data_IF_035470207162
#
_entry.id   IF_035470207162
#
_cell.length_a   1.000
_cell.length_b   1.000
_cell.length_c   1.000
_cell.angle_alpha   90.00
_cell.angle_beta   90.00
_cell.angle_gamma   90.00
#
_symmetry.space_group_name_H-M   'P 1'
#
loop_
_entity.id
_entity.type
_entity.pdbx_description
1 polymer ?
#
# COMPACT_ATOMS: atom_id res chain seq x y z
N UNK A 1 -34.02 -77.49 39.88
CA UNK A 1 -33.51 -75.60 39.78
C UNK A 1 -33.30 -75.51 38.64
N UNK A 2 -33.82 -74.55 37.67
CA UNK A 2 -33.92 -74.39 36.60
C UNK A 2 -31.92 -73.62 36.39
N UNK A 3 -31.39 -73.59 34.95
CA UNK A 3 -29.76 -72.88 34.93
C UNK A 3 -30.55 -73.14 32.86
N UNK A 4 -30.78 -71.48 32.89
CA UNK A 4 -30.79 -71.43 31.65
C UNK A 4 -29.49 -71.64 30.80
N UNK A 5 -29.73 -71.57 29.56
CA UNK A 5 -28.40 -71.64 28.46
C UNK A 5 -28.87 -70.34 27.56
N UNK A 6 -28.24 -69.36 27.50
CA UNK A 6 -27.83 -68.32 26.72
C UNK A 6 -27.37 -68.82 25.14
N UNK A 7 -28.55 -68.46 24.18
CA UNK A 7 -28.24 -68.67 22.74
C UNK A 7 -27.43 -67.61 22.36
N UNK A 8 -26.29 -67.47 21.86
CA UNK A 8 -25.49 -66.80 21.52
C UNK A 8 -25.80 -66.58 20.17
N UNK A 9 -26.63 -65.76 19.55
CA UNK A 9 -26.62 -65.06 18.31
C UNK A 9 -25.88 -64.50 17.99
N UNK A 10 -24.81 -65.33 17.17
CA UNK A 10 -24.16 -64.25 16.19
C UNK A 10 -24.54 -63.56 15.25
N UNK A 11 -24.29 -62.73 15.10
CA UNK A 11 -24.66 -61.81 13.84
C UNK A 11 -23.85 -62.00 12.94
N UNK A 12 -24.18 -62.92 11.95
CA UNK A 12 -23.78 -63.00 10.60
C UNK A 12 -23.81 -62.00 9.97
N UNK A 13 -23.09 -61.31 9.72
CA UNK A 13 -22.85 -59.48 8.72
C UNK A 13 -23.95 -60.36 7.61
N UNK A 14 -24.95 -59.70 7.26
CA UNK A 14 -25.65 -59.53 5.72
C UNK A 14 -24.61 -58.87 4.74
N UNK A 15 -23.70 -59.55 4.53
CA UNK A 15 -22.99 -59.61 3.12
C UNK A 15 -23.86 -59.67 1.97
N UNK A 16 -23.95 -58.95 1.07
CA UNK A 16 -24.66 -58.77 0.25
C UNK A 16 -23.75 -59.78 -0.74
N UNK A 17 -23.96 -61.06 -0.65
CA UNK A 17 -23.36 -61.80 -1.74
C UNK A 17 -23.48 -61.82 -3.26
N UNK A 18 -22.92 -61.03 -3.73
CA UNK A 18 -22.98 -60.88 -4.93
C UNK A 18 -23.09 -62.06 -5.69
N UNK A 19 -23.84 -62.38 -6.94
CA UNK A 19 -23.79 -63.62 -7.98
C UNK A 19 -22.57 -64.14 -8.19
N UNK A 20 -21.53 -63.35 -8.09
CA UNK A 20 -20.47 -63.59 -8.65
C UNK A 20 -19.39 -63.91 -7.59
N UNK A 21 -19.84 -64.50 -6.41
CA UNK A 21 -18.69 -64.83 -4.88
C UNK A 21 -19.11 -65.72 -4.68
N UNK A 22 -20.12 -67.40 -5.62
CA UNK A 22 -20.19 -68.35 -4.76
C UNK A 22 -19.70 -69.30 -5.13
N UNK A 23 -18.95 -70.26 -4.86
CA UNK A 23 -17.95 -71.15 -4.67
C UNK A 23 -18.83 -72.21 -5.10
N UNK A 24 -18.87 -72.69 -6.60
CA UNK A 24 -19.39 -73.93 -7.33
C UNK A 24 -19.87 -74.70 -6.82
N UNK A 25 -21.26 -74.65 -6.68
CA UNK A 25 -21.67 -76.52 -6.56
C UNK A 25 -23.39 -76.23 -6.89
N UNK A 26 -23.67 -76.12 -8.10
CA UNK A 26 -24.94 -76.18 -8.51
C UNK A 26 -24.93 -76.75 -9.69
N UNK A 27 -25.22 -78.01 -10.37
CA UNK A 27 -25.27 -78.72 -11.97
C UNK A 27 -26.26 -78.32 -12.64
N UNK A 28 -27.37 -77.17 -12.35
CA UNK A 28 -28.31 -77.14 -13.59
C UNK A 28 -28.30 -75.61 -14.14
N UNK A 29 -27.60 -75.53 -15.37
CA UNK A 29 -27.53 -73.92 -16.16
C UNK A 29 -27.72 -73.16 -15.95
N UNK A 30 -26.89 -72.06 -15.95
CA UNK A 30 -26.53 -70.79 -16.41
C UNK A 30 -25.54 -70.45 -16.37
N UNK A 31 -24.37 -70.23 -17.12
CA UNK A 31 -23.21 -69.63 -16.70
C UNK A 31 -23.33 -68.01 -17.13
N UNK A 32 -23.83 -67.21 -16.11
CA UNK A 32 -23.72 -65.81 -16.28
C UNK A 32 -22.05 -65.65 -16.25
N UNK A 33 -21.66 -64.68 -17.16
CA UNK A 33 -20.68 -63.64 -16.97
C UNK A 33 -20.77 -62.49 -15.46
N UNK A 34 -19.39 -62.63 -15.15
CA UNK A 34 -19.51 -61.55 -14.17
C UNK A 34 -18.41 -60.59 -14.76
N UNK A 35 -18.91 -59.69 -14.64
CA UNK A 35 -18.05 -58.27 -14.86
C UNK A 35 -19.40 -56.83 -14.48
N UNK A 36 -18.19 -55.82 -14.54
CA UNK A 36 -19.03 -54.31 -14.78
C UNK A 36 -20.04 -54.42 -15.36
N UNK A 37 -21.29 -54.17 -15.57
CA UNK A 37 -22.27 -54.15 -15.87
C UNK A 37 -22.82 -52.63 -16.68
N UNK A 38 -22.10 -51.66 -15.46
CA UNK A 38 -22.92 -50.13 -15.81
C UNK A 38 -21.87 -49.64 -17.15
N UNK A 39 -22.10 -49.30 -18.11
CA UNK A 39 -21.51 -48.58 -19.38
C UNK A 39 -20.88 -47.39 -19.63
N UNK A 40 -20.85 -46.84 -18.26
CA UNK A 40 -20.18 -46.14 -18.21
C UNK A 40 -18.44 -45.69 -17.87
N UNK A 41 -18.18 -47.18 -17.18
CA UNK A 41 -17.32 -48.08 -16.44
C UNK A 41 -16.38 -48.61 -17.79
N UNK A 42 -14.94 -48.10 -17.47
CA UNK A 42 -13.56 -48.44 -18.33
C UNK A 42 -13.80 -50.23 -18.55
N UNK A 43 -14.15 -50.96 -17.38
CA UNK A 43 -13.97 -52.22 -18.03
C UNK A 43 -15.48 -52.52 -17.69
N UNK A 44 -16.63 -51.83 -18.13
CA UNK A 44 -17.87 -52.74 -18.59
C UNK A 44 -17.80 -53.53 -19.82
N UNK A 45 -18.40 -55.29 -19.20
CA UNK A 45 -18.73 -56.20 -20.03
C UNK A 45 -20.15 -56.49 -20.60
N UNK A 46 -20.57 -55.81 -21.74
CA UNK A 46 -21.76 -56.28 -22.08
C UNK A 46 -21.93 -57.63 -22.40
N UNK A 47 -21.70 -58.74 -21.76
CA UNK A 47 -21.50 -60.23 -21.62
C UNK A 47 -21.63 -60.59 -20.18
N UNK A 48 -21.91 -59.50 -19.42
CA UNK A 48 -21.99 -59.94 -18.07
C UNK A 48 -23.27 -59.97 -17.54
N UNK A 49 -23.78 -60.93 -17.02
CA UNK A 49 -25.32 -60.81 -16.69
C UNK A 49 -25.56 -60.62 -14.96
N UNK A 50 -24.38 -60.72 -14.29
CA UNK A 50 -24.48 -60.68 -12.87
C UNK A 50 -23.18 -58.72 -13.10
N UNK A 51 -24.14 -57.88 -11.91
CA UNK A 51 -22.88 -57.03 -11.63
C UNK A 51 -21.92 -57.28 -10.65
N UNK A 52 -20.88 -57.52 -10.92
CA UNK A 52 -19.57 -57.10 -9.39
C UNK A 52 -18.93 -55.65 -9.74
N UNK A 53 -20.33 -54.87 -8.85
CA UNK A 53 -19.97 -53.19 -8.48
C UNK A 53 -18.66 -53.37 -7.67
N UNK A 54 -17.76 -54.18 -6.91
CA UNK A 54 -16.96 -53.79 -6.53
C UNK A 54 -15.81 -53.54 -7.25
N UNK A 55 -15.64 -54.06 -8.99
CA UNK A 55 -14.85 -54.47 -9.93
C UNK A 55 -15.38 -53.21 -10.49
N UNK A 56 -15.69 -52.45 -11.06
CA UNK A 56 -16.29 -51.23 -11.89
C UNK A 56 -15.14 -49.88 -11.66
N UNK A 57 -14.38 -49.83 -12.46
CA UNK A 57 -13.39 -48.98 -12.61
C UNK A 57 -13.56 -47.85 -13.67
N UNK A 58 -14.21 -46.23 -13.25
CA UNK A 58 -14.39 -45.82 -13.73
C UNK A 58 -13.09 -44.53 -14.28
N UNK A 59 -13.42 -44.04 -15.33
CA UNK A 59 -12.13 -43.14 -15.35
C UNK A 59 -11.68 -41.80 -14.70
N UNK A 60 -10.61 -41.18 -14.43
CA UNK A 60 -10.24 -39.76 -13.95
C UNK A 60 -11.26 -39.06 -14.48
N UNK A 61 -11.56 -38.03 -13.14
CA UNK A 61 -12.35 -36.70 -13.48
C UNK A 61 -11.31 -36.15 -14.97
N UNK A 62 -12.02 -35.68 -16.09
CA UNK A 62 -11.67 -35.07 -17.43
C UNK A 62 -10.98 -36.03 -18.37
N UNK A 63 -10.61 -37.04 -18.07
CA UNK A 63 -10.06 -38.32 -18.30
C UNK A 63 -10.82 -39.51 -19.28
N UNK A 64 -10.75 -39.97 -20.17
CA UNK A 64 -11.23 -40.98 -20.65
C UNK A 64 -10.67 -42.55 -20.45
N UNK A 65 -11.50 -43.75 -20.93
CA UNK A 65 -11.22 -44.73 -20.37
C UNK A 65 -9.80 -45.39 -20.38
N UNK A 66 -8.83 -44.78 -21.63
CA UNK A 66 -7.71 -45.12 -21.80
C UNK A 66 -6.65 -44.32 -21.77
N UNK A 67 -6.89 -43.46 -20.57
CA UNK A 67 -6.21 -41.80 -19.66
C UNK A 67 -6.07 -40.94 -20.84
N UNK A 68 -6.40 -40.77 -22.14
CA UNK A 68 -6.34 -39.70 -22.86
C UNK A 68 -7.67 -38.87 -22.33
N UNK A 69 -7.00 -37.07 -22.03
CA UNK A 69 -7.90 -35.88 -21.74
C UNK A 69 -8.65 -36.00 -22.91
N UNK A 70 -10.21 -35.76 -22.32
CA UNK A 70 -11.85 -35.38 -23.06
C UNK A 70 -11.04 -34.30 -23.72
N UNK A 71 -10.84 -32.61 -23.49
CA UNK A 71 -10.54 -31.77 -23.75
C UNK A 71 -8.83 -31.23 -23.44
N UNK A 72 -8.54 -31.81 -24.42
CA UNK A 72 -6.63 -31.15 -24.64
C UNK A 72 -6.16 -30.63 -25.90
N UNK A 73 -6.25 -29.09 -25.64
CA UNK A 73 -6.69 -27.76 -27.03
C UNK A 73 -5.13 -28.07 -27.39
N UNK A 74 -4.02 -28.12 -26.38
CA UNK A 74 -2.88 -28.00 -27.04
C UNK A 74 -2.11 -29.32 -27.03
N UNK A 75 -2.67 -30.75 -26.85
CA UNK A 75 -2.06 -31.92 -27.01
C UNK A 75 -1.24 -32.46 -26.21
N UNK A 76 -0.94 -31.59 -25.06
CA UNK A 76 0.14 -32.01 -24.02
C UNK A 76 0.13 -33.13 -23.30
N UNK A 77 -1.28 -33.58 -23.35
CA UNK A 77 -1.29 -34.11 -22.03
C UNK A 77 -2.25 -34.31 -20.90
N UNK A 78 -2.43 -33.37 -20.37
CA UNK A 78 -3.03 -32.41 -19.75
C UNK A 78 -4.21 -31.48 -19.79
N UNK A 79 -5.40 -31.99 -18.77
CA UNK A 79 -6.82 -31.27 -19.31
C UNK A 79 -7.10 -30.00 -19.43
N UNK A 80 -7.69 -29.26 -20.50
CA UNK A 80 -7.89 -28.05 -20.08
C UNK A 80 -9.11 -27.73 -18.96
N UNK A 81 -9.47 -28.47 -18.98
CA UNK A 81 -9.99 -27.57 -17.17
C UNK A 81 -9.32 -28.09 -15.62
N UNK A 82 -8.00 -28.46 -16.18
CA UNK A 82 -6.93 -29.11 -15.23
C UNK A 82 -5.96 -28.11 -15.58
N UNK A 83 -5.64 -27.65 -16.39
CA UNK A 83 -5.08 -26.44 -16.82
C UNK A 83 -4.81 -25.60 -15.66
N UNK A 84 -3.82 -24.85 -15.35
CA UNK A 84 -3.90 -23.87 -13.91
C UNK A 84 -3.39 -22.37 -14.85
N UNK A 85 -3.98 -21.88 -15.35
CA UNK A 85 -3.29 -20.14 -15.95
C UNK A 85 -2.54 -19.64 -14.68
N UNK A 86 -1.75 -18.83 -15.29
CA UNK A 86 -1.07 -17.95 -15.22
C UNK A 86 0.15 -17.56 -15.70
N UNK A 87 1.38 -16.61 -15.12
CA UNK A 87 2.93 -16.57 -16.16
C UNK A 87 3.45 -17.82 -15.61
N UNK A 88 4.12 -17.89 -16.94
CA UNK A 88 4.96 -19.39 -16.94
C UNK A 88 6.42 -19.27 -17.26
N UNK A 89 7.22 -18.03 -17.08
CA UNK A 89 8.21 -17.55 -17.60
C UNK A 89 8.78 -17.30 -16.22
N UNK A 90 9.62 -17.93 -16.26
CA UNK A 90 10.79 -17.70 -15.36
C UNK A 90 11.54 -16.45 -15.02
N UNK A 91 11.12 -15.40 -15.99
CA UNK A 91 12.38 -14.60 -16.21
C UNK A 91 10.88 -13.34 -15.51
N UNK A 92 9.54 -13.51 -15.06
CA UNK A 92 9.12 -12.69 -14.96
C UNK A 92 8.81 -12.65 -13.35
N UNK A 93 8.09 -11.51 -13.00
CA UNK A 93 8.11 -11.24 -11.29
C UNK A 93 7.02 -11.71 -10.55
N UNK A 94 6.01 -12.07 -11.79
CA UNK A 94 4.82 -13.13 -11.30
C UNK A 94 4.41 -14.16 -11.78
N UNK A 95 5.88 -14.80 -11.61
CA UNK A 95 6.26 -16.19 -12.21
C UNK A 95 5.29 -17.02 -11.39
N UNK A 96 4.75 -18.12 -11.84
CA UNK A 96 3.52 -19.36 -11.06
C UNK A 96 4.15 -20.58 -11.37
N UNK A 97 5.16 -20.80 -10.39
CA UNK A 97 5.82 -22.51 -10.76
C UNK A 97 4.48 -23.57 -10.87
N UNK A 98 3.18 -23.07 -10.75
CA UNK A 98 1.87 -24.21 -11.13
C UNK A 98 1.22 -23.61 -11.96
N UNK A 99 1.59 -22.17 -12.56
CA UNK A 99 1.33 -22.30 -14.25
C UNK A 99 1.56 -23.29 -14.94
N UNK A 100 0.68 -23.82 -15.79
CA UNK A 100 0.66 -24.61 -16.99
C UNK A 100 0.66 -23.93 -18.25
N UNK A 101 -0.53 -23.15 -18.19
CA UNK A 101 -0.88 -21.92 -19.20
C UNK A 101 -0.64 -21.11 -19.08
N UNK A 102 0.04 -20.37 -20.20
CA UNK A 102 0.42 -19.06 -20.19
C UNK A 102 -0.80 -17.88 -20.52
N UNK A 103 -1.49 -17.29 -19.69
CA UNK A 103 -2.51 -16.79 -19.95
C UNK A 103 -2.04 -14.65 -20.43
N UNK A 104 -0.67 -14.51 -20.01
CA UNK A 104 -0.38 -13.39 -20.85
C UNK A 104 0.05 -12.35 -19.80
N UNK A 105 -0.49 -13.04 -18.59
CA UNK A 105 -0.28 -12.09 -17.67
C UNK A 105 1.28 -11.78 -17.03
N UNK A 106 2.50 -12.09 -17.62
CA UNK A 106 3.86 -12.21 -16.83
C UNK A 106 3.96 -10.39 -16.88
N UNK A 107 4.29 -10.04 -15.86
CA UNK A 107 4.92 -9.28 -15.62
C UNK A 107 6.61 -8.88 -15.36
N UNK A 108 7.05 -7.81 -15.97
CA UNK A 108 8.36 -7.65 -16.03
C UNK A 108 9.01 -6.50 -15.17
N UNK A 109 10.56 -6.30 -14.93
CA UNK A 109 10.89 -5.20 -14.20
C UNK A 109 11.36 -4.45 -15.90
N UNK A 110 11.11 -3.39 -15.81
CA UNK A 110 10.92 -2.36 -16.96
C UNK A 110 12.28 -1.03 -16.64
N UNK A 111 12.25 -0.52 -15.29
CA UNK A 111 12.91 0.12 -15.15
C UNK A 111 14.06 0.33 -14.17
N UNK A 112 15.02 0.54 -14.28
CA UNK A 112 16.94 0.63 -13.51
C UNK A 112 16.40 0.49 -12.24
N UNK A 113 15.61 0.57 -11.83
CA UNK A 113 14.83 0.67 -10.04
C UNK A 113 14.16 0.27 -9.46
N UNK A 114 13.32 -0.64 -10.91
CA UNK A 114 12.59 -1.86 -10.14
C UNK A 114 13.17 -3.07 -9.82
N UNK A 115 12.27 -3.40 -8.52
CA UNK A 115 13.04 -4.58 -8.39
C UNK A 115 11.73 -6.05 -8.19
N UNK A 116 12.00 -6.66 -7.79
CA UNK A 116 10.72 -8.11 -7.83
C UNK A 116 10.72 -8.53 -6.70
N UNK A 117 10.13 -8.55 -5.59
CA UNK A 117 9.75 -9.05 -4.21
C UNK A 117 8.43 -9.59 -3.94
N UNK A 118 8.42 -10.67 -3.62
CA UNK A 118 6.94 -11.22 -2.95
C UNK A 118 6.12 -11.66 -4.19
N UNK A 119 6.82 -11.57 -5.51
CA UNK A 119 6.26 -11.32 -6.67
C UNK A 119 5.34 -9.95 -7.42
N UNK A 120 5.90 -9.37 -6.76
CA UNK A 120 5.07 -7.42 -6.88
C UNK A 120 6.49 -6.66 -7.07
N UNK A 121 6.22 -5.75 -8.41
CA UNK A 121 7.21 -5.24 -8.92
C UNK A 121 6.86 -4.03 -8.04
N UNK A 122 8.17 -3.74 -7.38
CA UNK A 122 8.14 -2.46 -6.53
C UNK A 122 9.07 -1.67 -7.12
N UNK A 123 8.39 -0.26 -7.78
CA UNK A 123 9.00 0.63 -8.40
C UNK A 123 9.51 1.23 -7.10
N UNK A 124 11.48 1.97 -7.13
CA UNK A 124 12.28 2.24 -6.05
C UNK A 124 12.55 3.87 -7.00
N UNK A 125 12.32 4.23 -7.68
CA UNK A 125 11.87 5.97 -8.36
C UNK A 125 10.88 6.37 -8.36
N UNK A 126 10.86 7.05 -7.55
CA UNK A 126 9.23 7.73 -7.19
C UNK A 126 9.32 8.78 -8.19
N UNK A 127 10.17 9.72 -8.60
CA UNK A 127 10.24 10.87 -9.07
C UNK A 127 10.58 10.53 -10.85
N UNK A 128 10.76 8.92 -11.21
CA UNK A 128 11.51 8.68 -12.50
C UNK A 128 12.20 9.83 -13.00
N UNK A 129 12.83 10.27 -11.80
CA UNK A 129 14.23 10.78 -12.50
C UNK A 129 15.85 9.73 -13.31
N UNK A 130 14.99 8.35 -13.21
CA UNK A 130 15.98 7.65 -13.37
C UNK A 130 17.21 7.23 -12.12
N UNK A 131 17.49 8.06 -11.28
CA UNK A 131 18.14 7.41 -9.66
C UNK A 131 16.74 7.09 -8.85
N UNK A 132 17.52 5.63 -8.81
CA UNK A 132 16.80 4.72 -7.74
C UNK A 132 17.06 5.95 -6.51
N UNK A 133 15.86 5.42 -5.75
CA UNK A 133 15.50 6.17 -4.52
C UNK A 133 16.45 6.17 -3.26
N UNK A 134 17.58 4.93 -3.43
CA UNK A 134 18.25 4.77 -2.34
C UNK A 134 19.88 5.21 -2.85
N UNK A 135 20.02 5.72 -4.10
CA UNK A 135 21.16 6.89 -4.53
C UNK A 135 20.68 8.25 -4.38
N UNK A 136 19.20 8.53 -4.33
CA UNK A 136 18.39 9.64 -4.76
C UNK A 136 18.32 10.59 -3.57
N UNK A 137 18.84 11.85 -3.25
CA UNK A 137 18.63 12.78 -2.42
C UNK A 137 17.72 13.66 -2.41
N UNK A 138 17.08 13.63 -3.34
CA UNK A 138 16.02 14.14 -4.10
C UNK A 138 14.57 12.97 -4.30
N UNK A 139 14.40 12.62 -3.61
CA UNK A 139 12.76 11.78 -3.79
C UNK A 139 11.00 13.03 -3.79
N UNK A 140 11.43 13.80 -4.74
CA UNK A 140 10.36 14.60 -4.36
C UNK A 140 9.88 14.63 -5.71
N UNK A 141 8.66 14.44 -5.87
CA UNK A 141 7.33 14.21 -6.98
C UNK A 141 6.97 16.09 -7.17
N UNK A 142 7.39 16.65 -8.09
CA UNK A 142 6.52 17.50 -8.77
C UNK A 142 5.92 17.10 -9.82
N UNK A 143 4.13 17.67 -9.78
CA UNK A 143 3.34 17.66 -10.79
C UNK A 143 3.25 18.63 -11.50
N UNK A 144 2.67 18.90 -12.49
CA UNK A 144 2.12 20.33 -13.01
C UNK A 144 0.63 19.93 -13.44
N UNK A 145 -0.43 20.36 -12.64
CA UNK A 145 -1.74 20.21 -12.99
C UNK A 145 -1.82 20.67 -14.04
N UNK A 146 -2.61 20.62 -15.07
CA UNK A 146 -3.32 20.89 -16.29
C UNK A 146 -3.94 19.97 -17.58
N UNK A 147 -5.42 19.83 -16.99
CA UNK A 147 -6.05 19.02 -17.72
C UNK A 147 -6.62 19.41 -19.42
N UNK A 148 -6.01 20.75 -19.92
CA UNK A 148 -5.98 21.32 -21.06
C UNK A 148 -5.17 22.30 -21.51
N UNK A 149 -4.22 21.18 -22.13
CA UNK A 149 -2.64 21.75 -23.15
C UNK A 149 -3.35 22.21 -24.50
N UNK A 150 -4.42 22.59 -24.89
CA UNK A 150 -4.45 23.05 -26.09
C UNK A 150 -5.33 24.06 -26.21
N UNK A 151 -4.66 25.46 -25.80
CA UNK A 151 -5.91 26.84 -25.94
C UNK A 151 -5.63 27.46 -26.89
N UNK A 152 -6.89 28.77 -27.00
CA UNK A 152 -6.53 29.90 -27.93
C UNK A 152 -5.53 31.31 -27.55
N UNK A 153 -5.09 31.23 -28.68
CA UNK A 153 -4.02 32.49 -28.34
C UNK A 153 -3.69 34.04 -27.40
N UNK A 154 -3.43 33.60 -26.69
CA UNK A 154 -3.64 34.66 -25.63
C UNK A 154 -4.26 34.95 -24.43
N UNK A 155 -4.88 33.38 -24.39
CA UNK A 155 -6.01 32.84 -23.33
C UNK A 155 -5.06 32.55 -22.14
N UNK A 156 -5.57 34.04 -20.90
CA UNK A 156 -5.02 33.58 -19.40
C UNK A 156 -5.57 32.17 -19.08
N UNK A 157 -4.71 31.28 -18.93
CA UNK A 157 -4.28 29.73 -18.37
C UNK A 157 -3.85 29.91 -16.91
N UNK A 158 -4.58 29.26 -16.09
CA UNK A 158 -3.86 28.50 -14.55
C UNK A 158 -3.13 27.30 -14.71
N UNK A 159 -2.23 27.62 -14.73
CA UNK A 159 -0.83 26.09 -14.34
C UNK A 159 -0.53 26.23 -12.82
N UNK A 160 -0.66 25.09 -12.48
CA UNK A 160 -0.51 24.75 -10.49
C UNK A 160 0.31 23.82 -10.77
N UNK A 161 1.52 23.74 -9.59
CA UNK A 161 2.22 22.53 -9.38
C UNK A 161 1.31 21.66 -7.97
N UNK A 162 1.37 20.16 -8.08
CA UNK A 162 1.86 19.65 -6.66
C UNK A 162 2.68 19.36 -6.83
N UNK A 163 3.32 19.04 -4.97
CA UNK A 163 4.11 17.96 -4.80
C UNK A 163 3.65 17.18 -3.80
N UNK A 164 4.03 15.85 -3.43
CA UNK A 164 3.84 15.10 -2.56
C UNK A 164 4.82 15.15 -1.46
N UNK A 165 4.89 16.11 -0.65
CA UNK A 165 5.10 15.89 0.56
C UNK A 165 4.37 14.82 1.47
N UNK A 166 4.70 13.92 1.64
CA UNK A 166 4.23 13.06 2.53
C UNK A 166 2.68 13.50 3.03
N UNK A 167 1.67 13.09 2.50
CA UNK A 167 0.16 13.87 2.82
C UNK A 167 0.18 13.74 4.23
N UNK A 168 0.22 12.71 5.27
CA UNK A 168 -0.13 12.71 6.63
C UNK A 168 1.22 12.20 7.49
N UNK A 169 0.82 12.83 8.98
CA UNK A 169 1.86 12.23 10.02
C UNK A 169 0.95 11.60 10.74
N UNK A 170 1.48 10.77 11.57
CA UNK A 170 0.46 9.96 13.22
C UNK A 170 0.53 11.26 13.90
N UNK A 171 -0.72 11.85 14.34
CA UNK A 171 -0.94 12.63 15.65
C UNK A 171 -1.30 11.39 16.82
N UNK A 172 -1.02 11.95 18.13
CA UNK A 172 -1.18 11.31 19.44
C UNK A 172 -1.86 12.55 19.99
N UNK A 173 -3.09 12.89 20.21
CA UNK A 173 -3.56 13.56 20.67
C UNK A 173 -3.99 13.33 22.16
N UNK A 174 -3.68 14.79 23.08
CA UNK A 174 -3.60 14.20 24.04
C UNK A 174 -5.25 15.09 24.61
N UNK A 175 -6.20 14.13 24.44
CA UNK A 175 -7.57 14.87 24.59
C UNK A 175 -8.11 13.33 25.43
N UNK A 176 -7.55 13.20 26.31
CA UNK A 176 -7.86 12.82 28.04
C UNK A 176 -8.14 11.04 28.10
N UNK A 177 -9.08 10.60 29.30
CA UNK A 177 -8.26 8.99 29.97
C UNK A 177 -8.17 7.91 29.39
N UNK A 178 -8.22 7.84 28.04
CA UNK A 178 -7.68 6.55 27.39
C UNK A 178 -6.75 6.76 26.13
N UNK A 179 -5.53 6.93 26.36
CA UNK A 179 -4.39 7.60 25.17
C UNK A 179 -4.39 6.98 24.04
N UNK A 180 -4.21 7.42 23.21
CA UNK A 180 -3.83 7.35 22.07
C UNK A 180 -2.34 6.27 21.76
N UNK A 181 -2.41 5.14 21.14
CA UNK A 181 -1.72 3.88 20.81
C UNK A 181 -1.34 3.67 19.54
N UNK A 182 -0.50 3.74 18.82
CA UNK A 182 -0.77 2.46 17.67
C UNK A 182 0.33 1.31 17.48
N UNK A 183 -0.05 -0.10 17.98
CA UNK A 183 0.35 -1.34 18.22
C UNK A 183 0.85 -2.03 17.09
N UNK A 184 1.61 -2.99 17.38
CA UNK A 184 2.35 -3.93 16.12
C UNK A 184 1.05 -5.18 16.53
N UNK A 185 0.35 -5.61 15.01
CA UNK A 185 -0.59 -6.81 15.47
C UNK A 185 -0.31 -8.06 15.32
N UNK A 186 1.14 -7.99 14.94
CA UNK A 186 1.43 -9.40 14.53
C UNK A 186 1.83 -10.29 16.03
N UNK A 187 1.63 -11.28 15.52
CA UNK A 187 1.53 -12.48 16.41
C UNK A 187 3.08 -12.99 17.20
N UNK A 188 4.22 -11.86 16.44
CA UNK A 188 5.61 -12.27 16.43
C UNK A 188 6.05 -11.13 17.28
N UNK A 189 5.99 -11.70 18.83
CA UNK A 189 6.81 -10.12 19.72
C UNK A 189 8.22 -9.71 19.84
N UNK A 190 8.70 -10.98 19.00
CA UNK A 190 10.62 -11.13 18.92
C UNK A 190 10.78 -10.17 17.94
N UNK A 191 10.29 -9.74 16.91
CA UNK A 191 10.90 -9.29 15.77
C UNK A 191 11.57 -7.89 16.13
N UNK A 192 10.75 -6.92 16.89
CA UNK A 192 11.23 -5.70 17.44
C UNK A 192 12.30 -6.18 18.93
N UNK A 193 12.78 -7.02 19.02
CA UNK A 193 13.85 -7.18 19.87
C UNK A 193 15.20 -6.67 18.94
N UNK A 194 15.49 -5.55 19.57
CA UNK A 194 16.61 -4.83 19.27
C UNK A 194 18.17 -5.54 19.61
N UNK A 195 18.20 -6.90 19.58
CA UNK A 195 19.07 -7.50 20.33
C UNK A 195 20.67 -7.24 19.95
N UNK A 196 20.78 -6.99 18.41
CA UNK A 196 22.20 -6.82 17.75
C UNK A 196 22.34 -5.66 17.44
N UNK A 197 22.68 -5.57 16.42
CA UNK A 197 23.01 -3.77 15.23
C UNK A 197 21.55 -3.71 15.41
N UNK A 198 21.32 -2.29 15.01
CA UNK A 198 20.58 -1.87 14.83
C UNK A 198 20.38 -0.33 14.57
N UNK A 199 19.30 0.24 14.03
CA UNK A 199 18.97 1.17 13.74
C UNK A 199 17.44 1.55 14.01
N UNK A 200 16.84 3.00 14.25
CA UNK A 200 15.51 3.14 14.45
C UNK A 200 15.52 4.94 14.27
N UNK A 201 14.87 5.31 13.14
CA UNK A 201 14.85 6.67 12.54
C UNK A 201 13.56 7.30 12.76
N UNK A 202 13.40 8.17 12.76
CA UNK A 202 11.73 8.62 12.28
C UNK A 202 11.56 10.16 12.99
N UNK A 203 11.03 10.76 11.88
CA UNK A 203 10.95 12.06 12.68
C UNK A 203 9.54 12.68 13.54
N UNK A 204 9.83 13.57 14.45
CA UNK A 204 9.51 13.46 15.76
C UNK A 204 8.77 15.33 15.82
N UNK A 205 7.93 15.69 16.19
CA UNK A 205 7.04 17.17 16.63
C UNK A 205 6.66 16.86 18.29
N UNK A 206 7.18 17.20 18.85
CA UNK A 206 7.30 17.36 20.23
C UNK A 206 5.92 18.39 20.69
N UNK A 207 4.95 18.43 21.44
CA UNK A 207 4.01 19.23 21.72
C UNK A 207 3.80 19.73 22.78
N UNK A 208 4.98 18.79 23.73
CA UNK A 208 4.29 18.77 25.51
C UNK A 208 6.07 19.17 25.81
N UNK A 209 6.20 19.67 26.91
CA UNK A 209 7.34 19.89 28.16
C UNK A 209 7.29 18.81 28.94
N UNK A 210 5.96 17.78 29.34
CA UNK A 210 5.62 16.97 29.85
C UNK A 210 6.58 15.57 29.75
N UNK A 211 6.70 14.32 30.51
CA UNK A 211 7.09 13.23 30.95
C UNK A 211 5.95 12.45 30.03
N UNK A 212 6.56 12.19 28.71
CA UNK A 212 6.03 10.77 27.81
C UNK A 212 7.54 10.14 27.92
N UNK A 213 6.62 8.50 26.99
CA UNK A 213 7.18 7.49 26.94
C UNK A 213 6.85 7.42 25.08
N UNK A 214 7.19 7.34 23.96
CA UNK A 214 7.19 7.40 22.66
C UNK A 214 6.98 5.79 22.57
N UNK A 215 7.95 5.41 22.29
CA UNK A 215 7.88 3.59 21.77
C UNK A 215 8.87 2.81 22.21
N UNK A 216 8.59 1.27 22.66
CA UNK A 216 8.95 0.74 22.74
C UNK A 216 8.16 -0.57 23.05
N UNK A 217 8.98 -1.88 23.44
CA UNK A 217 8.56 -3.51 23.18
C UNK A 217 8.82 -3.93 24.91
N UNK A 218 8.19 -2.50 25.96
CA UNK A 218 8.41 -3.29 27.26
C UNK A 218 7.01 -2.78 27.91
N UNK A 219 7.17 -3.07 29.40
CA UNK A 219 5.99 -2.79 30.36
C UNK A 219 6.54 -1.52 31.78
N UNK A 220 6.16 -1.12 31.83
CA UNK A 220 6.05 -0.38 33.50
C UNK A 220 6.27 -1.29 34.44
N UNK A 221 7.61 -1.27 35.17
CA UNK A 221 7.39 -1.86 36.51
C UNK A 221 8.73 -3.36 36.29
N UNK A 222 8.48 -3.47 34.59
CA UNK A 222 9.36 -4.84 34.09
C UNK A 222 10.99 -4.41 34.12
N UNK A 223 11.39 -4.36 35.12
CA UNK A 223 13.06 -3.48 34.73
C UNK A 223 13.96 -4.13 34.03
N UNK A 224 13.13 -5.92 33.32
CA UNK A 224 14.31 -7.05 32.92
C UNK A 224 14.38 -7.39 31.81
N UNK A 225 13.36 -6.48 30.83
CA UNK A 225 12.76 -6.54 29.46
C UNK A 225 12.77 -5.61 28.36
N UNK A 226 13.27 -5.96 26.80
CA UNK A 226 12.43 -5.02 25.97
C UNK A 226 13.67 -3.51 26.14
N UNK A 227 13.07 -2.61 25.05
CA UNK A 227 13.50 -1.14 25.79
C UNK A 227 12.54 -0.76 24.94
N UNK A 228 13.02 0.83 25.44
CA UNK A 228 12.04 1.95 25.57
C UNK A 228 12.38 3.38 25.23
N UNK A 229 11.99 4.34 24.29
CA UNK A 229 12.52 5.49 23.77
C UNK A 229 11.25 6.37 24.65
N UNK A 230 12.44 7.50 25.71
CA UNK A 230 11.40 8.32 26.59
C UNK A 230 11.61 9.53 26.80
N UNK A 231 10.82 10.58 27.44
CA UNK A 231 11.61 11.86 27.32
C UNK A 231 11.44 12.24 28.77
N UNK A 232 11.83 12.14 29.53
CA UNK A 232 12.07 12.01 31.04
C UNK A 232 11.45 13.68 31.33
N UNK A 233 12.67 14.66 31.01
CA UNK A 233 13.01 15.74 31.19
C UNK A 233 12.76 16.36 29.75
N UNK A 234 13.76 17.45 29.50
CA UNK A 234 14.17 17.88 28.53
C UNK A 234 15.12 17.19 27.18
N UNK A 235 15.47 16.12 27.39
CA UNK A 235 16.45 15.39 26.70
C UNK A 235 15.69 13.69 26.18
N UNK A 236 15.79 13.32 25.29
CA UNK A 236 15.11 11.84 25.03
C UNK A 236 16.41 11.26 24.95
N UNK A 237 15.94 9.67 25.46
CA UNK A 237 16.18 8.98 26.06
C UNK A 237 16.22 7.37 25.32
N UNK A 238 16.77 6.39 25.05
CA UNK A 238 16.95 5.45 24.89
C UNK A 238 17.22 4.43 26.27
N UNK A 239 16.64 3.28 26.46
CA UNK A 239 16.61 2.59 27.75
C UNK A 239 16.53 0.96 26.84
N UNK A 240 17.57 -0.26 27.82
CA UNK A 240 17.06 -1.07 27.46
C UNK A 240 16.77 -1.77 28.86
N UNK A 241 15.41 -1.37 29.17
CA UNK A 241 15.28 -1.66 30.86
C UNK A 241 16.06 -0.54 31.21
N UNK A 242 15.20 -0.39 33.00
CA UNK A 242 15.33 0.43 34.02
C UNK A 242 16.98 0.48 34.71
N UNK A 243 17.91 1.19 34.27
CA UNK A 243 19.09 1.43 35.42
C UNK A 243 20.16 0.09 35.49
N UNK A 244 21.39 -0.03 34.65
CA UNK A 244 22.09 0.96 34.29
C UNK A 244 21.83 1.13 32.81
N UNK A 245 21.31 0.98 31.88
CA UNK A 245 20.75 0.78 30.36
C UNK A 245 20.16 1.61 30.40
N UNK A 246 20.53 2.91 30.75
CA UNK A 246 19.56 4.52 29.81
C UNK A 246 20.29 5.39 29.66
N UNK A 247 20.34 5.82 28.51
CA UNK A 247 21.42 6.41 27.49
C UNK A 247 20.70 8.04 27.14
N UNK A 248 21.05 8.87 27.62
CA UNK A 248 20.83 10.59 27.61
C UNK A 248 21.26 11.09 26.34
N UNK A 249 20.25 11.18 25.13
CA UNK A 249 20.63 11.65 24.52
C UNK A 249 20.59 13.61 24.81
N UNK A 250 20.27 14.31 23.47
CA UNK A 250 20.54 15.64 23.52
C UNK A 250 18.73 15.98 24.10
N UNK A 251 18.25 17.56 23.87
CA UNK A 251 17.18 18.08 23.51
C UNK A 251 16.31 17.93 22.94
N UNK A 252 15.36 17.67 22.63
CA UNK A 252 14.11 18.01 21.63
C UNK A 252 13.48 19.10 21.90
N UNK A 253 13.25 19.80 20.63
CA UNK A 253 12.97 21.38 20.55
C UNK A 253 11.39 20.60 20.47
N UNK A 254 10.95 21.76 21.24
CA UNK A 254 9.08 21.93 21.33
C UNK A 254 8.42 22.66 20.06
N UNK A 255 7.20 21.44 19.62
CA UNK A 255 6.46 22.11 18.06
C UNK A 255 7.62 22.69 17.25
N UNK A 256 8.76 21.81 17.34
CA UNK A 256 9.83 21.90 16.09
C UNK A 256 9.66 20.38 15.14
N UNK A 257 9.82 20.14 13.86
CA UNK A 257 9.99 18.71 13.41
C UNK A 257 11.50 18.59 13.55
N UNK A 258 11.80 17.23 14.22
CA UNK A 258 13.56 17.23 14.03
C UNK A 258 13.26 15.75 13.71
N UNK A 259 14.54 15.35 12.45
CA UNK A 259 14.94 13.98 12.35
C UNK A 259 15.45 13.21 13.84
N UNK A 260 15.18 12.14 13.85
CA UNK A 260 16.12 11.42 14.94
C UNK A 260 16.50 10.37 14.12
N UNK A 261 17.51 9.81 14.48
CA UNK A 261 17.91 8.12 14.50
C UNK A 261 18.99 8.18 15.58
N UNK A 262 18.97 6.69 15.42
CA UNK A 262 19.24 6.02 16.73
C UNK A 262 19.87 4.90 16.11
N UNK A 263 21.31 4.66 16.64
CA UNK A 263 21.96 3.81 15.87
C UNK A 263 22.95 3.01 16.73
N UNK A 264 22.59 1.62 17.17
CA UNK A 264 23.47 0.45 17.64
C UNK A 264 24.23 -0.34 16.84
N UNK A 265 25.77 -0.48 17.35
CA UNK A 265 26.35 -1.45 17.01
C UNK A 265 27.09 -2.49 18.15
N UNK A 266 26.28 -3.70 18.14
CA UNK A 266 26.86 -4.63 19.06
C UNK A 266 28.04 -5.41 19.15
N UNK A 267 28.78 -5.21 18.14
CA UNK A 267 30.10 -5.48 17.89
C UNK A 267 31.58 -4.60 18.77
N UNK A 268 30.81 -3.28 18.65
CA UNK A 268 31.70 -2.34 19.15
C UNK A 268 30.94 -1.66 20.00
N UNK A 269 29.82 -2.10 20.42
CA UNK A 269 29.20 -1.33 21.67
C UNK A 269 28.69 0.03 21.68
N UNK A 270 28.82 0.49 20.30
CA UNK A 270 28.39 2.07 20.03
C UNK A 270 27.41 2.61 20.34
N UNK A 271 26.78 3.06 20.57
CA UNK A 271 25.70 3.97 20.74
C UNK A 271 25.45 5.46 19.98
N UNK A 272 25.36 5.53 19.02
CA UNK A 272 25.36 6.91 18.27
C UNK A 272 23.99 7.54 18.06
N UNK A 273 23.58 8.85 17.99
CA UNK A 273 22.25 9.71 18.38
C UNK A 273 22.28 10.41 16.99
N UNK A 274 22.01 11.00 16.10
CA UNK A 274 21.62 12.05 15.08
C UNK A 274 20.80 12.44 15.81
N UNK A 275 20.64 14.16 15.30
CA UNK A 275 19.60 14.83 14.99
C UNK A 275 19.83 15.97 13.80
N UNK A 276 18.53 15.86 13.01
CA UNK A 276 18.34 16.70 11.91
C UNK A 276 19.56 16.16 10.88
N UNK A 277 20.16 14.62 11.02
CA UNK A 277 20.84 14.21 10.42
C UNK A 277 22.38 14.54 10.55
N UNK A 278 22.91 14.85 11.95
CA UNK A 278 23.90 15.69 12.77
C UNK A 278 24.41 14.52 13.48
N UNK A 279 25.93 14.16 13.44
CA UNK A 279 25.82 13.33 15.01
C UNK A 279 25.97 14.11 16.45
N UNK A 280 25.31 14.20 16.96
CA UNK A 280 25.41 14.66 18.43
C UNK A 280 25.77 13.87 19.54
N UNK A 281 25.61 12.75 19.55
CA UNK A 281 26.22 12.17 21.04
C UNK A 281 26.71 10.56 20.24
N UNK A 282 28.01 10.00 20.76
CA UNK A 282 28.31 8.71 20.40
C UNK A 282 28.85 8.60 21.39
N UNK A 283 28.85 7.29 21.89
CA UNK A 283 28.89 6.44 23.44
C UNK A 283 29.30 5.18 23.12
N UNK A 284 30.16 4.62 24.09
CA UNK A 284 30.58 3.20 23.99
C UNK A 284 30.16 2.78 25.60
N UNK A 285 29.48 1.72 25.24
CA UNK A 285 28.78 1.31 26.09
C UNK A 285 27.78 -0.21 26.37
N UNK A 286 28.44 -1.20 27.26
CA UNK A 286 27.98 -2.59 27.31
C UNK A 286 26.60 -2.63 27.70
N UNK A 287 25.90 -3.12 26.84
CA UNK A 287 24.33 -2.85 27.19
C UNK A 287 24.15 -4.54 27.52
N UNK A 288 23.39 -4.55 28.21
CA UNK A 288 23.09 -6.09 28.80
C UNK A 288 21.56 -6.38 27.59
N UNK A 289 21.29 -6.05 26.70
CA UNK A 289 20.67 -6.35 26.04
C UNK A 289 19.66 -7.23 26.07
N UNK A 290 17.92 -7.00 26.71
CA UNK A 290 17.34 -8.30 26.96
C UNK A 290 16.27 -8.57 25.96
N UNK A 291 15.42 -9.42 26.00
CA UNK A 291 14.22 -10.27 25.19
C UNK A 291 13.29 -9.40 25.99
N UNK A 292 12.10 -8.97 24.78
CA UNK A 292 10.83 -8.83 25.47
C UNK A 292 9.55 -9.95 24.66
N UNK A 293 8.61 -9.89 25.54
CA UNK A 293 7.70 -10.84 25.32
C UNK A 293 6.13 -9.66 25.27
N UNK A 294 6.67 -8.62 25.66
CA UNK A 294 5.10 -7.81 25.34
C UNK A 294 5.40 -6.93 23.77
N UNK A 295 4.04 -6.46 23.33
CA UNK A 295 3.85 -6.09 22.36
C UNK A 295 4.93 -4.68 21.57
N UNK A 296 5.32 -4.40 20.54
CA UNK A 296 5.24 -3.03 20.27
C UNK A 296 4.70 -2.25 19.97
N UNK A 297 4.82 -0.90 20.70
CA UNK A 297 3.96 -0.21 20.76
C UNK A 297 4.63 1.66 20.87
N UNK A 298 3.51 2.17 20.45
CA UNK A 298 4.12 3.92 19.64
C UNK A 298 2.66 3.88 20.74
N UNK A 299 3.17 5.53 21.34
CA UNK A 299 2.52 6.54 21.85
C UNK A 299 2.05 6.29 23.03
N UNK A 300 2.98 5.27 24.49
CA UNK A 300 3.52 4.97 25.74
C UNK A 300 4.06 3.95 25.66
N UNK A 301 4.73 3.47 26.79
CA UNK A 301 4.84 2.19 27.63
C UNK A 301 3.48 1.66 28.29
N UNK A 302 3.95 0.24 27.88
CA UNK A 302 2.92 -0.48 28.52
C UNK A 302 2.67 -0.29 29.81
N UNK A 303 1.47 -0.33 30.27
CA UNK A 303 1.19 0.00 31.44
C UNK A 303 1.86 0.78 32.66
N UNK A 304 2.14 1.67 31.39
CA UNK A 304 2.20 3.61 32.61
C UNK A 304 1.16 4.10 31.74
N UNK A 305 0.92 6.01 32.50
CA UNK A 305 0.69 6.68 32.19
C UNK A 305 1.13 7.90 31.41
N UNK A 306 2.28 7.50 30.73
CA UNK A 306 3.36 8.57 30.62
C UNK A 306 3.30 8.54 28.99
N UNK A 307 2.07 9.09 28.39
CA UNK A 307 1.94 9.02 26.87
C UNK A 307 2.35 10.38 26.35
N UNK A 308 3.17 10.27 25.24
CA UNK A 308 3.06 10.91 24.37
C UNK A 308 2.18 11.58 23.43
N UNK A 309 2.46 13.20 23.58
CA UNK A 309 1.62 14.60 23.13
C UNK A 309 2.65 14.49 22.18
N UNK A 310 2.57 14.88 20.41
CA UNK A 310 3.17 15.26 19.50
C UNK A 310 2.60 13.94 18.11
N UNK A 311 3.43 14.33 17.10
CA UNK A 311 4.00 13.96 16.01
C UNK A 311 4.21 13.15 15.55
N UNK A 312 4.46 11.98 14.80
CA UNK A 312 5.63 10.71 14.11
C UNK A 312 5.40 10.77 12.55
N UNK A 313 6.58 10.81 11.52
CA UNK A 313 6.02 10.99 10.63
C UNK A 313 7.66 9.72 10.44
N UNK A 314 7.32 8.90 9.26
CA UNK A 314 8.10 7.86 8.45
C UNK A 314 8.54 7.21 9.60
N UNK A 315 8.57 6.29 10.36
CA UNK A 315 9.54 5.59 11.13
C UNK A 315 9.67 4.25 10.23
N UNK A 316 11.45 3.99 10.29
CA UNK A 316 11.52 2.90 10.05
C UNK A 316 12.73 2.34 11.13
N UNK A 317 12.78 0.92 11.21
CA UNK A 317 13.16 0.31 11.97
C UNK A 317 14.28 -0.73 11.42
N UNK A 318 15.42 -0.99 10.96
CA UNK A 318 16.14 -1.81 10.86
C UNK A 318 17.19 -2.61 11.35
N UNK A 319 17.51 -3.66 11.31
CA UNK A 319 18.70 -4.61 12.46
C UNK A 319 19.94 -4.69 11.63
N UNK A 320 20.38 -3.16 11.42
CA UNK A 320 21.95 -2.87 10.76
C UNK A 320 21.70 -1.14 11.27
N UNK A 321 23.49 -1.24 11.41
CA UNK A 321 23.69 0.40 11.50
C UNK A 321 23.64 1.22 10.42
N UNK A 322 22.75 1.99 9.76
CA UNK A 322 22.68 2.53 8.46
C UNK A 322 23.72 4.27 8.56
N UNK A 323 23.80 4.42 9.79
CA UNK A 323 25.19 6.01 9.68
C UNK A 323 25.81 5.48 11.01
N UNK A 324 27.00 6.01 11.00
CA UNK A 324 28.47 5.98 11.46
C UNK A 324 28.68 7.68 11.25
N UNK A 325 28.28 8.36 10.16
CA UNK A 325 28.68 9.97 10.31
C UNK A 325 27.52 10.86 10.07
N UNK A 326 27.63 11.92 9.95
CA UNK A 326 26.79 13.14 9.63
C UNK A 326 25.96 12.44 8.16
N UNK A 327 24.64 12.51 7.89
CA UNK A 327 23.58 12.72 6.47
C UNK A 327 22.51 13.19 6.54
N UNK A 328 22.04 13.29 5.58
CA UNK A 328 20.72 13.73 4.92
C UNK A 328 19.79 13.03 5.58
N UNK A 329 18.59 13.42 6.23
CA UNK A 329 17.25 12.73 6.47
C UNK A 329 16.47 12.62 5.30
N UNK A 330 16.01 11.37 5.16
CA UNK A 330 15.34 11.40 3.90
C UNK A 330 13.68 11.71 4.17
N UNK A 331 13.02 12.02 3.18
CA UNK A 331 11.73 12.53 3.35
C UNK A 331 10.95 10.66 3.52
N UNK A 332 11.52 9.88 2.84
CA UNK A 332 10.51 8.67 2.20
C UNK A 332 12.13 7.66 2.56
N UNK A 333 11.66 6.53 3.53
CA UNK A 333 12.38 5.25 3.73
C UNK A 333 12.45 4.73 2.81
N UNK A 334 13.23 3.80 2.02
CA UNK A 334 12.87 2.65 1.21
C UNK A 334 12.83 1.59 2.02
N UNK A 335 12.73 0.45 1.99
CA UNK A 335 12.60 -0.86 2.48
C UNK A 335 13.50 -1.68 1.77
N UNK A 336 14.71 -2.27 2.67
CA UNK A 336 15.67 -3.39 2.04
C UNK A 336 15.35 -4.78 3.53
N UNK A 337 16.21 -5.49 2.89
CA UNK A 337 16.52 -7.05 3.31
C UNK A 337 16.48 -6.60 4.88
N UNK A 338 17.26 -6.16 5.16
CA UNK A 338 17.52 -5.15 6.95
C UNK A 338 16.43 -4.41 7.53
N UNK A 339 15.71 -3.91 6.66
CA UNK A 339 14.57 -3.55 7.42
C UNK A 339 13.20 -4.00 7.89
N UNK A 340 12.77 -4.06 9.52
CA UNK A 340 12.18 -4.65 10.29
C UNK A 340 10.90 -4.40 10.30
N UNK A 341 10.72 -3.29 10.28
CA UNK A 341 9.04 -2.49 9.90
C UNK A 341 9.64 -1.21 9.09
N UNK A 342 8.40 -0.46 8.68
CA UNK A 342 8.52 0.70 7.91
C UNK A 342 7.17 1.13 7.89
N UNK A 343 6.59 2.45 8.47
CA UNK A 343 5.70 3.34 8.62
C UNK A 343 5.78 4.58 7.98
N UNK A 344 4.80 4.97 6.80
CA UNK A 344 4.91 6.40 6.20
C UNK A 344 3.74 7.30 6.95
N UNK A 345 2.74 6.58 7.16
CA UNK A 345 1.58 7.87 8.20
C UNK A 345 0.52 7.87 6.87
N UNK A 346 0.96 7.48 5.57
CA UNK A 346 0.06 8.67 4.90
C UNK A 346 -0.96 7.45 4.29
N UNK A 347 -1.49 6.82 5.29
CA UNK A 347 -3.14 6.43 4.76
C UNK A 347 -4.51 7.07 5.06
N UNK A 348 -4.17 8.47 5.78
CA UNK A 348 -5.02 9.56 6.31
C UNK A 348 -6.15 8.89 6.76
N UNK A 349 -6.68 7.79 6.61
CA UNK A 349 -8.14 7.68 7.24
C UNK A 349 -7.82 5.95 7.79
N UNK A 350 -8.56 5.79 8.71
CA UNK A 350 -8.93 4.30 9.30
C UNK A 350 -8.31 4.24 10.83
N UNK A 351 -8.12 3.14 11.20
CA UNK A 351 -7.43 2.51 12.33
C UNK A 351 -6.07 1.69 12.00
N UNK A 352 -5.71 1.74 10.95
CA UNK A 352 -4.41 0.50 10.83
C UNK A 352 -3.41 1.36 10.06
N UNK A 353 -2.36 1.56 10.09
CA UNK A 353 -1.09 2.16 9.56
C UNK A 353 -0.35 0.56 9.02
N UNK A 354 -0.07 0.47 8.03
CA UNK A 354 0.62 -0.41 7.08
C UNK A 354 2.05 -0.42 7.58
N UNK A 355 2.44 -1.83 7.36
CA UNK A 355 3.82 -1.76 7.05
C UNK A 355 4.38 -1.79 5.62
N UNK A 356 4.77 -0.30 5.24
CA UNK A 356 5.05 -0.61 3.78
C UNK A 356 6.53 -1.41 3.79
N UNK A 357 6.85 -1.95 4.86
CA UNK A 357 8.38 -2.70 4.53
C UNK A 357 7.96 -3.95 3.56
N UNK A 358 6.73 -4.89 3.84
CA UNK A 358 6.13 -5.48 3.04
C UNK A 358 6.55 -7.27 4.24
N UNK A 359 6.62 -6.38 5.40
CA UNK A 359 7.02 -8.02 6.51
C UNK A 359 5.89 -8.17 7.54
N UNK A 360 4.89 -7.37 7.11
CA UNK A 360 3.27 -7.43 7.67
C UNK A 360 3.37 -7.62 8.83
N UNK A 361 3.88 -6.82 9.65
CA UNK A 361 3.86 -6.04 10.63
C UNK A 361 3.30 -4.69 11.24
N UNK A 362 1.71 -4.40 9.93
CA UNK A 362 0.84 -3.54 10.65
C UNK A 362 0.75 -2.93 12.08
N UNK A 363 0.44 -1.77 12.35
CA UNK A 363 0.38 -1.64 13.25
C UNK A 363 -1.70 -1.25 13.71
N UNK A 364 -2.35 -0.99 14.81
CA UNK A 364 -3.52 -1.09 14.94
C UNK A 364 -3.50 0.02 15.89
N UNK A 365 -4.22 0.92 15.20
CA UNK A 365 -4.64 2.71 15.65
C UNK A 365 -5.68 2.52 16.42
N UNK A 366 -5.54 3.45 18.10
CA UNK A 366 -5.76 3.22 19.03
C UNK A 366 -6.27 4.80 19.56
N UNK A 367 -7.24 5.50 19.04
CA UNK A 367 -7.26 7.28 19.26
C UNK A 367 -6.23 8.02 19.13
N UNK A 368 -5.44 7.68 18.03
CA UNK A 368 -4.89 8.04 17.20
C UNK A 368 -5.37 8.53 15.73
N UNK A 369 -4.69 10.13 14.88
CA UNK A 369 -5.41 10.55 13.95
C UNK A 369 -4.03 11.07 12.94
N UNK A 370 -4.92 10.74 11.66
CA UNK A 370 -3.66 11.24 10.78
C UNK A 370 -4.04 12.84 10.74
N UNK A 371 -2.71 13.73 10.66
CA UNK A 371 -2.74 14.64 10.49
C UNK A 371 -1.91 15.48 9.70
N UNK A 372 -2.05 16.48 8.90
CA UNK A 372 -1.80 17.28 7.89
C UNK A 372 -0.64 18.39 8.39
N UNK A 373 -0.26 17.93 9.24
CA UNK A 373 0.80 18.87 9.77
C UNK A 373 2.08 17.58 9.40
N UNK A 374 2.90 17.97 8.76
CA UNK A 374 3.73 16.81 8.14
C UNK A 374 5.39 17.68 8.12
N UNK A 375 6.61 16.54 8.38
CA UNK A 375 7.91 18.01 8.20
C UNK A 375 7.77 18.21 6.98
N UNK A 376 8.01 19.51 7.05
CA UNK A 376 8.45 20.23 5.80
C UNK A 376 9.65 20.56 5.53
N UNK A 377 10.30 21.01 4.22
CA UNK A 377 11.37 21.30 4.11
C UNK A 377 11.17 22.56 3.64
N UNK A 378 12.67 23.23 3.83
CA UNK A 378 12.74 24.82 2.91
C UNK A 378 12.67 24.62 1.29
N UNK A 379 11.00 24.57 0.84
CA UNK A 379 10.87 24.46 -0.50
C UNK A 379 10.91 25.68 -1.50
N UNK A 380 11.72 26.16 -2.21
CA UNK A 380 11.25 27.21 -3.40
C UNK A 380 10.97 26.98 -4.34
N UNK A 381 9.40 27.09 -4.99
CA UNK A 381 9.50 27.14 -6.19
C UNK A 381 9.73 28.56 -7.37
N UNK A 382 10.43 27.80 -8.21
CA UNK A 382 10.69 28.82 -9.11
C UNK A 382 10.11 28.40 -10.84
N UNK A 383 9.54 29.44 -11.59
CA UNK A 383 8.93 28.52 -12.97
C UNK A 383 10.20 29.40 -14.17
N UNK A 384 9.80 28.88 -15.37
CA UNK A 384 10.92 29.85 -16.73
C UNK A 384 10.66 30.94 -17.02
N UNK A 385 9.23 31.32 -16.40
CA UNK A 385 8.89 33.36 -16.87
C UNK A 385 9.35 33.35 -15.40
N UNK A 386 10.36 33.23 -14.48
CA UNK A 386 10.34 33.80 -13.19
C UNK A 386 9.55 34.58 -12.20
N UNK A 387 8.00 33.66 -12.51
CA UNK A 387 7.29 33.55 -11.01
C UNK A 387 7.71 32.31 -10.13
N UNK A 388 7.37 32.72 -8.74
CA UNK A 388 7.97 32.03 -7.83
C UNK A 388 6.83 31.60 -6.74
N UNK A 389 5.59 31.16 -7.41
CA UNK A 389 4.34 30.68 -6.61
C UNK A 389 3.65 29.43 -7.05
N UNK A 390 3.37 28.20 -6.17
CA UNK A 390 2.86 26.97 -6.73
C UNK A 390 1.79 27.51 -7.72
N UNK A 391 0.94 28.49 -8.11
CA UNK A 391 0.56 28.44 -8.78
C UNK A 391 0.98 29.96 -9.87
N UNK A 392 0.75 29.62 -10.90
CA UNK A 392 1.06 30.79 -12.09
C UNK A 392 -0.12 31.09 -13.36
N UNK A 393 -0.35 32.00 -13.47
CA UNK A 393 -1.03 32.77 -14.74
C UNK A 393 -0.32 32.65 -15.70
N UNK A 394 -0.71 32.50 -16.79
CA UNK A 394 0.13 32.70 -18.00
C UNK A 394 -0.41 32.89 -19.33
N UNK A 395 -0.26 33.19 -20.81
CA UNK A 395 -1.02 33.81 -21.59
C UNK A 395 -0.13 33.31 -23.16
N UNK A 396 0.18 32.44 -23.13
CA UNK A 396 1.17 32.52 -24.27
C UNK A 396 0.13 32.86 -25.60
N UNK A 397 1.23 33.09 -26.61
CA UNK A 397 1.05 33.49 -28.28
C UNK A 397 1.37 32.82 -29.29
N UNK A 398 2.09 31.88 -28.73
CA UNK A 398 2.79 30.66 -29.56
C UNK A 398 3.01 29.12 -28.49
N UNK A 399 3.56 27.96 -29.05
CA UNK A 399 3.62 26.66 -28.19
C UNK A 399 4.76 27.71 -27.66
N UNK A 400 4.56 27.20 -26.42
CA UNK A 400 5.47 27.77 -24.80
C UNK A 400 5.43 26.65 -24.10
N UNK A 401 6.86 26.10 -23.78
CA UNK A 401 7.02 25.46 -22.46
C UNK A 401 7.29 26.28 -21.42
N UNK A 402 6.50 25.77 -20.22
CA UNK A 402 7.06 26.12 -18.94
C UNK A 402 7.39 25.25 -18.36
N UNK A 403 8.57 25.49 -17.65
CA UNK A 403 9.21 24.40 -16.71
C UNK A 403 9.62 25.34 -15.07
N UNK A 404 8.69 24.03 -14.40
CA UNK A 404 8.83 24.65 -12.87
C UNK A 404 10.17 24.02 -12.01
N UNK A 405 10.96 24.51 -11.42
CA UNK A 405 12.07 23.56 -11.01
C UNK A 405 11.60 24.83 -9.18
N UNK A 406 11.54 23.06 -8.04
CA UNK A 406 11.76 22.99 -7.12
C UNK A 406 13.37 23.09 -6.41
N UNK A 407 13.48 23.90 -5.48
CA UNK A 407 14.58 23.60 -5.13
C UNK A 407 14.53 23.79 -3.31
N UNK A 408 15.15 22.46 -2.91
CA UNK A 408 15.34 22.15 -1.68
C UNK A 408 16.17 22.83 -0.86
N UNK A 409 16.12 23.60 -0.21
CA UNK A 409 17.36 24.43 0.68
C UNK A 409 17.93 23.46 1.66
N UNK A 410 17.26 22.48 2.19
CA UNK A 410 17.87 21.54 3.43
C UNK A 410 18.64 20.57 2.61
N UNK A 411 17.95 20.18 1.78
CA UNK A 411 18.82 18.93 0.56
C UNK A 411 20.11 19.60 -0.39
N UNK A 412 19.87 20.62 -0.66
CA UNK A 412 20.37 21.55 -1.80
C UNK A 412 19.97 20.70 -3.13
N UNK A 413 19.03 20.37 -3.06
CA UNK A 413 18.35 19.11 -4.32
C UNK A 413 17.63 20.08 -5.44
N UNK A 414 17.43 19.86 -6.65
CA UNK A 414 16.27 20.21 -7.66
C UNK A 414 15.54 19.47 -8.31
N UNK A 415 14.59 19.66 -8.07
CA UNK A 415 13.29 18.92 -9.19
C UNK A 415 12.47 19.92 -9.92
N UNK A 416 12.62 19.06 -11.41
CA UNK A 416 12.00 19.87 -12.58
C UNK A 416 10.93 19.19 -12.90
N UNK A 417 9.78 20.28 -13.35
CA UNK A 417 8.87 19.79 -14.13
C UNK A 417 8.25 20.44 -15.29
N UNK A 418 7.90 20.19 -16.45
CA UNK A 418 7.74 20.71 -17.55
C UNK A 418 6.37 20.62 -18.00
N UNK A 419 5.68 21.16 -18.37
CA UNK A 419 4.81 21.69 -19.01
C UNK A 419 4.33 22.23 -20.70
N UNK A 420 4.25 21.96 -21.51
CA UNK A 420 3.87 22.50 -22.94
C UNK A 420 2.32 22.90 -23.27
N UNK A 421 2.13 24.16 -23.11
CA UNK A 421 0.80 24.62 -24.15
C UNK A 421 0.97 24.86 -25.43
N UNK A 422 -0.07 23.83 -26.13
CA UNK A 422 0.16 23.57 -27.43
C UNK A 422 -0.86 24.68 -28.04
N UNK A 423 -0.43 25.83 -29.10
CA UNK A 423 -1.38 26.59 -29.93
C UNK A 423 -2.15 26.01 -31.09
N UNK A 424 -3.48 25.33 -31.19
CA UNK A 424 -4.44 25.22 -32.38
C UNK A 424 -4.70 26.47 -32.97
N UNK A 425 -3.97 26.70 -34.29
CA UNK A 425 -4.27 27.47 -35.20
C UNK A 425 -5.87 27.19 -35.98
N UNK A 426 -6.10 25.98 -35.50
CA UNK A 426 -7.66 25.49 -35.95
C UNK A 426 -8.59 25.48 -34.94
N UNK A 427 -8.38 25.76 -33.87
CA UNK A 427 -9.41 26.12 -33.02
C UNK A 427 -10.00 27.72 -33.36
N UNK A 428 -11.36 27.83 -33.73
CA UNK A 428 -11.95 29.17 -34.58
C UNK A 428 -11.70 29.58 -32.77
N UNK A 429 -11.25 30.28 -31.95
CA UNK A 429 -11.12 30.96 -31.33
C UNK A 429 -11.84 32.25 -30.94
N UNK A 430 -12.74 32.90 -32.46
CA UNK A 430 -13.43 33.85 -32.58
C UNK A 430 -15.02 33.51 -32.98
N UNK A 431 -15.70 31.92 -32.21
CA UNK A 431 -16.99 31.59 -32.54
C UNK A 431 -17.70 31.18 -31.23
N UNK A 432 -17.73 31.82 -29.76
CA UNK A 432 -18.80 31.41 -29.08
C UNK A 432 -19.94 32.15 -28.99
N UNK A 433 -20.51 31.67 -29.97
CA UNK A 433 -22.31 31.08 -29.30
C UNK A 433 -22.43 30.72 -31.08
N UNK A 434 -22.41 29.39 -31.07
CA UNK A 434 -22.93 28.36 -31.94
C UNK A 434 -24.41 29.10 -32.42
N UNK A 435 -24.67 28.50 -33.39
CA UNK A 435 -26.24 29.03 -33.84
C UNK A 435 -27.25 28.65 -33.57
N UNK A 436 -27.33 27.24 -32.80
CA UNK A 436 -27.56 26.01 -32.27
C UNK A 436 -27.68 26.33 -30.72
N UNK A 437 -26.99 27.25 -30.44
CA UNK A 437 -26.70 27.45 -28.97
C UNK A 437 -27.75 28.71 -28.68
N UNK A 438 -27.85 29.52 -29.82
CA UNK A 438 -28.78 30.98 -29.94
C UNK A 438 -29.89 30.23 -30.01
N UNK A 439 -30.63 29.41 -30.45
CA UNK A 439 -31.98 29.12 -31.04
C UNK A 439 -32.62 28.08 -29.85
N UNK A 440 -31.36 27.90 -28.83
CA UNK A 440 -31.93 27.07 -27.34
C UNK A 440 -32.28 27.74 -26.58
N UNK A 441 -31.59 29.45 -26.54
CA UNK A 441 -31.73 30.40 -26.03
C UNK A 441 -33.17 30.82 -26.21
N UNK A 442 -33.49 30.78 -27.50
CA UNK A 442 -34.76 31.45 -28.17
C UNK A 442 -35.81 30.19 -28.07
N UNK A 443 -35.68 28.76 -28.20
CA UNK A 443 -36.63 28.03 -27.53
C UNK A 443 -37.25 28.41 -26.12
N UNK A 444 -35.61 28.55 -25.07
CA UNK A 444 -36.33 28.90 -23.43
C UNK A 444 -37.23 30.42 -23.51
N UNK A 445 -37.01 31.40 -24.31
CA UNK A 445 -38.12 32.42 -24.13
C UNK A 445 -39.34 32.27 -24.45
N UNK A 446 -39.85 31.13 -25.31
CA UNK A 446 -41.59 30.91 -25.85
C UNK A 446 -42.14 29.58 -24.88
N UNK A 447 -41.42 30.02 -23.71
CA UNK A 447 -42.22 29.47 -22.51
C UNK A 447 -42.45 30.54 -21.94
N UNK A 448 -41.89 31.31 -21.46
CA UNK A 448 -42.64 32.62 -20.58
C UNK A 448 -43.40 33.81 -21.38
N UNK A 449 -44.55 33.43 -21.64
CA UNK A 449 -45.76 34.41 -21.94
C UNK A 449 -45.70 34.92 -23.31
N UNK A 450 -47.05 34.04 -24.03
CA UNK A 450 -47.88 35.00 -24.65
C UNK A 450 -48.38 35.73 -24.15
N UNK A 451 -48.16 37.26 -24.39
CA UNK A 451 -48.58 38.71 -24.48
C UNK A 451 -47.32 39.34 -25.08
N UNK A 452 -47.67 39.27 -26.65
CA UNK A 452 -47.86 40.66 -27.14
C UNK A 452 -46.46 41.39 -27.01
N UNK A 453 -45.20 40.96 -27.48
CA UNK A 453 -44.25 41.83 -27.82
C UNK A 453 -44.16 42.31 -29.56
N UNK A 454 -44.79 43.52 -29.34
CA UNK A 454 -45.08 44.02 -31.07
C UNK A 454 -42.96 44.59 -31.58
N UNK A 455 -43.63 44.49 -33.09
CA UNK A 455 -42.27 44.54 -33.54
C UNK A 455 -40.81 45.30 -33.23
N UNK A 456 -41.35 46.14 -32.34
CA UNK A 456 -40.05 47.68 -31.79
C UNK A 456 -39.64 47.23 -30.40
N UNK A 457 -39.73 46.06 -30.06
CA UNK A 457 -38.98 46.02 -28.74
C UNK A 457 -37.66 45.36 -28.94
N UNK A 458 -36.61 45.88 -27.79
CA UNK A 458 -35.24 45.60 -28.06
C UNK A 458 -34.99 45.27 -26.97
N UNK A 459 -34.67 43.99 -26.90
CA UNK A 459 -34.09 43.08 -26.26
C UNK A 459 -32.26 42.98 -25.89
N UNK A 460 -31.90 43.70 -24.81
CA UNK A 460 -30.46 43.67 -24.94
C UNK A 460 -30.06 42.71 -24.04
N UNK A 461 -28.49 42.13 -23.91
CA UNK A 461 -28.44 40.98 -23.06
C UNK A 461 -26.77 41.83 -23.40
N UNK A 462 -26.32 41.87 -21.88
CA UNK A 462 -25.10 42.29 -21.43
C UNK A 462 -24.33 40.86 -21.18
N UNK A 463 -23.00 40.66 -22.11
CA UNK A 463 -22.28 39.77 -21.36
C UNK A 463 -20.98 40.24 -21.08
N UNK A 464 -20.54 39.38 -19.76
CA UNK A 464 -18.56 39.30 -19.46
C UNK A 464 -17.94 39.44 -20.85
N UNK A 465 -16.37 39.85 -20.42
CA UNK A 465 -15.66 39.24 -21.13
C UNK A 465 -15.46 38.17 -21.32
N UNK A 466 -15.73 37.05 -20.63
CA UNK A 466 -16.14 35.58 -20.85
C UNK A 466 -17.67 35.04 -21.40
N UNK A 467 -18.27 35.72 -21.95
CA UNK A 467 -19.15 35.33 -22.78
C UNK A 467 -20.55 35.14 -21.50
N UNK A 468 -20.56 35.04 -20.56
CA UNK A 468 -21.47 35.08 -19.48
C UNK A 468 -22.29 35.86 -19.26
N UNK A 469 -23.98 35.70 -19.04
CA UNK A 469 -25.00 36.77 -19.01
C UNK A 469 -24.63 37.51 -17.70
N UNK A 470 -24.65 38.98 -17.82
CA UNK A 470 -24.55 39.71 -16.62
C UNK A 470 -25.84 40.58 -16.55
N UNK A 471 -26.41 40.73 -17.38
CA UNK A 471 -27.57 41.67 -17.05
C UNK A 471 -28.48 41.34 -18.52
N UNK A 472 -29.84 41.27 -18.46
CA UNK A 472 -31.14 41.09 -19.45
C UNK A 472 -31.82 41.98 -19.25
N UNK A 473 -32.09 42.91 -20.23
CA UNK A 473 -32.54 44.16 -20.11
C UNK A 473 -33.90 43.64 -21.00
N UNK A 474 -35.32 44.25 -20.88
CA UNK A 474 -36.35 44.64 -22.07
C UNK A 474 -36.34 45.58 -22.27
N UNK A 475 -36.64 46.36 -23.21
CA UNK A 475 -37.14 47.68 -23.21
C UNK A 475 -38.00 47.46 -24.36
N UNK A 476 -39.09 47.93 -23.62
CA UNK A 476 -40.97 47.98 -23.97
C UNK A 476 -40.82 49.36 -24.83
N UNK A 477 -41.01 49.45 -25.76
CA UNK A 477 -41.43 50.74 -26.42
C UNK A 477 -42.91 50.92 -26.54
#
# INVERSE_FOLDING_TARGET
MKIFRLFLFTLIPILTFSQCDLPWWDPFELFGECGCTDDNACNYNPNATYDDLITCTFPQEFYNCVNECINDMDSDGICDELETEGCTDTEACNFNAFAILNNGSCEYINNICDICQNNIIINNDIDNDGICDFEDDCVIVLDILQNDTTICPGTEILISTSHESGSYSLSFPNISQTIGSAKATSNNNTDFNLTEDFTIEFWLKDETNEYWSLMGNNSYGDNEQGWLLKKPNENLMFAWTYNPNEFNFHTVNNNEWEHIAICYSNTSNKFSYFKNGELITLEIKVANVNTSIYDFIIGHEAGAANWFKGKIDNLRISNVVRYSNNFNPFLSFIADQYTIAMYNFNEGIGNIAYDISGNERDLELINTEFSTDTPLFQETISWSNNQTTAEITVSPISNTTYIAELYNEDFNCYEYAEITIYMDEEINCNTFIDEQSINKIFKKIDILGRQSLNRENEIILELDERGNLIEKKIILN
#
